data_IF_313402624562
#
_entry.id   IF_313402624562
#
_cell.length_a   1.000
_cell.length_b   1.000
_cell.length_c   1.000
_cell.angle_alpha   90.00
_cell.angle_beta   90.00
_cell.angle_gamma   90.00
#
_symmetry.space_group_name_H-M   'P 1'
#
loop_
_entity.id
_entity.type
_entity.pdbx_description
1 polymer ?
#
# COMPACT_ATOMS: atom_id res chain seq x y z
N UNK A 1 -34.91 -3.14 14.38
CA UNK A 1 -33.61 -2.61 13.37
C UNK A 1 -33.22 -4.27 13.46
N UNK A 2 -33.05 -4.88 12.45
CA UNK A 2 -32.07 -6.25 11.93
C UNK A 2 -31.04 -6.11 11.96
N UNK A 3 -30.17 -6.69 13.05
CA UNK A 3 -28.75 -6.84 13.04
C UNK A 3 -28.11 -6.98 11.55
N UNK A 4 -27.50 -5.64 11.25
CA UNK A 4 -26.39 -5.58 9.58
C UNK A 4 -25.02 -6.56 10.15
N UNK A 5 -24.77 -7.67 10.01
CA UNK A 5 -23.44 -8.30 10.52
C UNK A 5 -22.89 -7.74 9.00
N UNK A 6 -22.00 -6.57 9.55
CA UNK A 6 -20.80 -6.08 8.54
C UNK A 6 -20.23 -6.91 8.80
N UNK A 7 -19.93 -8.65 8.29
CA UNK A 7 -19.09 -9.70 8.24
C UNK A 7 -18.39 -9.39 7.17
N UNK A 8 -17.02 -8.96 7.36
CA UNK A 8 -15.98 -8.90 6.26
C UNK A 8 -16.44 -10.59 5.56
N UNK A 9 -16.68 -10.54 4.64
CA UNK A 9 -16.50 -11.59 3.53
C UNK A 9 -14.83 -12.30 3.29
N UNK A 10 -14.54 -13.35 3.48
CA UNK A 10 -12.97 -14.09 3.31
C UNK A 10 -13.14 -15.22 2.45
N UNK A 11 -12.44 -14.93 1.31
CA UNK A 11 -12.76 -15.92 -0.05
C UNK A 11 -12.09 -17.19 0.53
N UNK A 12 -13.28 -18.57 0.26
CA UNK A 12 -12.73 -19.94 1.25
C UNK A 12 -11.47 -20.40 0.94
N UNK A 13 -10.62 -20.01 -0.03
CA UNK A 13 -9.27 -20.48 -0.37
C UNK A 13 -8.31 -19.60 0.38
N UNK A 14 -8.49 -18.21 0.97
CA UNK A 14 -7.81 -17.38 1.69
C UNK A 14 -8.15 -18.15 3.12
N UNK A 15 -9.67 -18.23 3.54
CA UNK A 15 -10.26 -18.64 4.74
C UNK A 15 -8.93 -20.12 5.49
N UNK A 16 -9.09 -20.98 4.04
CA UNK A 16 -8.41 -21.92 4.58
C UNK A 16 -6.90 -22.48 4.54
N UNK A 17 -6.54 -21.29 3.82
CA UNK A 17 -4.78 -21.04 3.85
C UNK A 17 -4.62 -20.02 5.33
N UNK A 18 -5.55 -19.54 5.71
CA UNK A 18 -5.58 -18.81 7.09
C UNK A 18 -5.09 -20.04 8.18
N UNK A 19 -6.43 -20.51 8.12
CA UNK A 19 -6.86 -21.85 9.14
C UNK A 19 -5.45 -23.03 9.31
N UNK A 20 -5.33 -23.38 8.08
CA UNK A 20 -3.95 -24.02 7.46
C UNK A 20 -2.34 -23.73 8.02
N UNK A 21 -2.61 -22.28 8.33
CA UNK A 21 -1.12 -21.44 8.38
C UNK A 21 -0.39 -21.36 6.98
N UNK A 22 -1.42 -21.56 5.69
CA UNK A 22 -0.31 -20.84 4.52
C UNK A 22 0.08 -19.52 4.62
N UNK A 23 0.70 -19.12 4.22
CA UNK A 23 1.06 -18.16 3.72
C UNK A 23 0.07 -17.22 3.05
N UNK A 24 -0.20 -15.81 3.13
CA UNK A 24 -1.01 -15.03 2.69
C UNK A 24 -0.78 -13.19 2.47
N UNK A 25 -0.68 -13.20 1.53
CA UNK A 25 -0.46 -11.68 1.13
C UNK A 25 -2.07 -10.75 1.07
N UNK A 26 -2.26 -9.54 1.28
CA UNK A 26 -3.17 -8.87 1.07
C UNK A 26 -2.54 -7.96 0.05
N UNK A 27 -3.11 -7.50 -0.64
CA UNK A 27 -3.16 -6.33 -2.06
C UNK A 27 -4.40 -5.63 -1.79
N UNK A 28 -3.81 -4.04 -2.24
CA UNK A 28 -4.97 -3.00 -2.37
C UNK A 28 -5.41 -3.11 -3.53
N UNK A 29 -7.06 -2.65 -3.53
CA UNK A 29 -7.57 -2.35 -5.38
C UNK A 29 -7.50 -0.50 -5.47
N UNK A 30 -7.18 0.04 -4.58
CA UNK A 30 -6.79 1.02 -5.36
C UNK A 30 -5.70 1.61 -6.52
N UNK A 31 -4.75 0.21 -6.14
CA UNK A 31 -3.77 0.45 -7.02
C UNK A 31 -3.91 0.09 -8.14
N UNK A 32 -4.76 -1.24 -8.50
CA UNK A 32 -5.13 -1.02 -9.91
C UNK A 32 -6.25 -0.35 -10.51
N UNK A 33 -7.22 -0.02 -9.44
CA UNK A 33 -8.52 0.83 -9.80
C UNK A 33 -7.57 2.50 -10.17
N UNK A 34 -7.05 2.65 -9.57
CA UNK A 34 -6.48 4.33 -9.34
C UNK A 34 -5.32 4.85 -9.85
N UNK A 35 -4.53 3.87 -9.64
CA UNK A 35 -2.88 3.54 -9.50
C UNK A 35 -2.32 4.06 -10.64
N UNK A 36 -3.15 2.88 -11.56
CA UNK A 36 -2.45 3.20 -13.20
C UNK A 36 -3.55 3.46 -14.34
N UNK A 37 -3.60 3.47 -15.68
CA UNK A 37 -4.32 3.52 -16.59
C UNK A 37 -5.12 2.36 -16.58
N UNK A 38 -6.45 2.36 -16.78
CA UNK A 38 -7.07 1.31 -16.68
C UNK A 38 -7.12 0.38 -17.52
N UNK A 39 -6.18 -0.15 -18.45
CA UNK A 39 -5.92 -0.98 -19.01
C UNK A 39 -4.71 -2.32 -18.42
N UNK A 40 -4.27 -1.34 -17.91
CA UNK A 40 -3.10 -1.63 -17.79
C UNK A 40 -3.27 -2.70 -15.78
N UNK A 41 -4.34 -1.87 -15.21
CA UNK A 41 -4.95 -2.61 -13.87
C UNK A 41 -4.65 -3.59 -14.01
N UNK A 42 -5.99 -4.55 -14.62
CA UNK A 42 -6.10 -5.98 -14.65
C UNK A 42 -5.41 -6.68 -14.96
N UNK A 43 -4.44 -6.70 -16.14
CA UNK A 43 -2.75 -7.44 -16.12
C UNK A 43 -2.37 -7.35 -15.50
N UNK A 44 -2.12 -6.08 -14.66
CA UNK A 44 -0.87 -6.32 -13.33
C UNK A 44 -1.39 -6.96 -12.42
N UNK A 45 -2.85 -6.95 -11.61
CA UNK A 45 -3.00 -7.69 -10.47
C UNK A 45 -2.81 -8.66 -10.57
N UNK A 46 -3.11 -9.51 -11.94
CA UNK A 46 -2.98 -11.30 -12.23
C UNK A 46 -1.64 -11.36 -12.14
N UNK A 47 -0.79 -10.36 -12.32
CA UNK A 47 0.70 -10.64 -12.83
C UNK A 47 0.94 -10.89 -11.49
N UNK A 48 0.97 -10.06 -10.27
CA UNK A 48 1.22 -10.01 -9.08
C UNK A 48 0.63 -11.14 -8.31
N UNK A 49 -0.56 -11.83 -8.16
CA UNK A 49 -1.08 -13.10 -7.85
C UNK A 49 -0.40 -14.28 -8.34
N UNK A 50 0.02 -13.78 -9.53
CA UNK A 50 1.16 -15.53 -10.38
C UNK A 50 2.76 -15.13 -9.39
N UNK A 51 3.39 -13.64 -9.32
CA UNK A 51 4.47 -13.32 -8.50
C UNK A 51 4.37 -13.92 -6.98
N UNK A 52 2.93 -13.87 -6.08
CA UNK A 52 2.55 -14.16 -4.90
C UNK A 52 2.90 -16.00 -4.71
N UNK A 53 1.95 -16.60 -6.03
CA UNK A 53 1.83 -17.69 -5.71
C UNK A 53 3.39 -18.58 -6.10
N UNK A 54 4.07 -18.18 -6.83
CA UNK A 54 5.39 -18.48 -7.49
C UNK A 54 6.16 -18.35 -6.57
N UNK A 55 6.14 -17.87 -5.27
CA UNK A 55 6.43 -17.63 -3.88
C UNK A 55 6.19 -18.52 -2.61
N UNK A 56 5.13 -19.44 -3.09
CA UNK A 56 4.01 -20.00 -2.24
C UNK A 56 3.43 -19.47 -1.57
N UNK A 57 3.00 -18.16 -1.40
CA UNK A 57 1.91 -17.42 -0.68
C UNK A 57 0.58 -17.55 -1.40
N UNK A 58 -0.60 -17.02 -1.34
CA UNK A 58 -1.66 -16.84 -1.88
C UNK A 58 -1.95 -15.60 -2.04
N UNK A 59 -2.56 -14.85 -2.79
CA UNK A 59 -2.78 -13.48 -2.97
C UNK A 59 -4.03 -13.22 -2.84
N UNK A 60 -4.54 -12.58 -1.88
CA UNK A 60 -5.64 -12.07 -1.32
C UNK A 60 -5.82 -10.47 -1.57
N UNK A 61 -6.67 -10.11 -2.64
CA UNK A 61 -6.78 -8.54 -3.27
C UNK A 61 -7.81 -8.31 -2.24
N UNK A 62 -7.95 -6.95 -1.22
CA UNK A 62 -9.14 -6.46 -0.53
C UNK A 62 -10.27 -5.31 -1.47
N UNK A 63 -11.73 -5.52 -1.17
CA UNK A 63 -12.02 -4.50 -1.54
C UNK A 63 -13.57 -4.68 -1.52
N UNK A 64 -14.38 -3.72 -1.53
CA UNK A 64 -15.80 -3.67 -1.13
C UNK A 64 -16.73 -3.82 -2.18
N UNK A 65 -17.64 -5.32 -2.52
CA UNK A 65 -18.48 -5.71 -3.60
C UNK A 65 -19.66 -5.75 -3.04
N UNK A 66 -20.50 -4.53 -3.49
CA UNK A 66 -22.20 -4.55 -3.46
C UNK A 66 -22.29 -4.24 -1.78
N UNK A 67 -21.20 -3.62 -1.07
CA UNK A 67 -21.34 -3.27 0.44
C UNK A 67 -20.81 -3.84 1.21
N UNK A 68 -20.71 -5.03 0.54
CA UNK A 68 -19.65 -6.29 1.51
C UNK A 68 -18.21 -6.16 1.52
N UNK A 69 -17.52 -6.07 2.61
CA UNK A 69 -16.23 -5.65 2.62
C UNK A 69 -15.84 -7.32 2.28
N UNK A 70 -14.79 -7.42 1.31
CA UNK A 70 -14.19 -8.47 0.42
C UNK A 70 -12.78 -8.63 0.87
N UNK A 71 -12.15 -9.70 1.08
CA UNK A 71 -10.77 -10.28 1.04
C UNK A 71 -10.40 -11.73 0.86
N UNK A 72 -9.67 -11.17 -0.30
CA UNK A 72 -9.56 -12.40 -1.61
C UNK A 72 -10.21 -11.83 -2.47
N UNK A 73 -10.51 -10.59 -3.72
CA UNK A 73 -11.70 -10.61 -4.77
C UNK A 73 -11.62 -12.34 -5.50
N UNK A 74 -12.59 -12.34 -6.40
CA UNK A 74 -12.19 -13.33 -7.03
C UNK A 74 -12.32 -12.71 -8.32
N UNK A 75 -11.88 -13.24 -9.73
CA UNK A 75 -11.60 -12.68 -11.20
C UNK A 75 -13.08 -11.78 -11.42
N UNK A 76 -13.78 -11.58 -11.22
CA UNK A 76 -15.32 -11.25 -12.06
C UNK A 76 -15.47 -10.11 -10.74
N UNK A 77 -15.07 -10.26 -9.31
CA UNK A 77 -15.15 -9.31 -8.79
C UNK A 77 -13.70 -7.74 -8.72
N UNK A 78 -12.71 -8.80 -8.94
CA UNK A 78 -11.61 -7.68 -9.48
C UNK A 78 -11.63 -7.34 -10.69
N UNK A 79 -12.24 -8.09 -11.65
CA UNK A 79 -12.50 -6.77 -12.65
C UNK A 79 -13.56 -5.90 -13.05
N UNK A 80 -14.33 -6.20 -11.63
CA UNK A 80 -15.50 -5.73 -11.43
C UNK A 80 -15.29 -4.41 -10.70
N UNK A 81 -14.10 -4.16 -9.70
CA UNK A 81 -13.49 -3.05 -9.23
C UNK A 81 -12.77 -2.18 -10.07
N UNK A 82 -11.99 -3.21 -10.88
CA UNK A 82 -10.29 -2.12 -11.43
C UNK A 82 -10.97 -1.31 -12.84
N UNK A 83 -12.08 -2.27 -13.38
CA UNK A 83 -12.17 -1.95 -14.46
C UNK A 83 -13.79 -1.21 -14.64
N UNK A 84 -14.45 -0.95 -13.43
CA UNK A 84 -15.93 -1.14 -13.64
C UNK A 84 -15.86 1.24 -13.52
N UNK A 85 -16.85 1.77 -13.55
CA UNK A 85 -17.11 2.91 -13.90
C UNK A 85 -17.47 3.68 -12.76
N UNK A 86 -17.10 4.75 -11.67
CA UNK A 86 -17.78 5.13 -10.86
C UNK A 86 -17.09 4.38 -9.64
N UNK A 87 -15.99 3.76 -9.42
CA UNK A 87 -15.62 2.65 -8.52
C UNK A 87 -15.39 3.77 -7.78
N UNK A 88 -15.44 4.27 -6.04
CA UNK A 88 -14.72 5.40 -5.57
C UNK A 88 -13.19 4.61 -4.68
N UNK A 89 -12.31 5.18 -4.50
CA UNK A 89 -11.51 5.00 -3.71
C UNK A 89 -11.86 5.13 -2.04
N UNK A 90 -11.67 3.83 -1.46
CA UNK A 90 -12.10 4.10 -0.04
C UNK A 90 -11.18 4.30 0.73
N UNK A 91 -10.94 5.39 1.56
CA UNK A 91 -10.34 5.01 2.85
C UNK A 91 -11.01 4.91 4.14
N UNK A 92 -10.17 4.89 5.37
CA UNK A 92 -10.96 4.38 6.45
C UNK A 92 -12.05 4.47 6.99
N UNK A 93 -12.08 6.12 6.92
CA UNK A 93 -13.50 6.65 7.01
C UNK A 93 -14.64 6.37 6.00
N UNK A 94 -14.52 6.00 4.61
CA UNK A 94 -14.90 5.97 3.13
C UNK A 94 -15.68 4.65 3.71
N UNK A 95 -15.22 3.70 4.37
CA UNK A 95 -15.76 1.81 4.59
C UNK A 95 -17.54 1.98 5.12
N UNK A 96 -17.57 2.68 6.24
CA UNK A 96 -19.07 2.67 6.89
C UNK A 96 -19.98 3.09 5.60
N UNK A 97 -20.12 4.34 5.40
CA UNK A 97 -20.75 4.83 4.24
C UNK A 97 -20.99 3.77 3.09
N UNK A 98 -19.78 3.35 2.58
CA UNK A 98 -19.77 2.45 0.72
C UNK A 98 -20.66 1.44 1.54
N UNK A 99 -20.14 0.37 2.92
CA UNK A 99 -20.87 -0.73 3.38
C UNK A 99 -22.31 -0.42 3.23
N UNK A 100 -22.84 0.83 3.88
CA UNK A 100 -24.43 0.96 4.38
C UNK A 100 -25.00 1.05 2.99
N UNK A 101 -24.16 1.82 1.72
CA UNK A 101 -24.83 2.13 0.93
C UNK A 101 -25.04 0.99 -0.53
N UNK A 102 -24.13 -0.14 -0.10
CA UNK A 102 -24.47 -1.33 -0.69
C UNK A 102 -23.53 -1.28 -2.14
N UNK A 103 -22.81 -0.51 -1.81
CA UNK A 103 -21.70 -0.12 -3.22
C UNK A 103 -20.47 -0.76 -3.04
N UNK A 104 -19.79 -1.11 -4.31
CA UNK A 104 -18.20 -1.39 -4.36
C UNK A 104 -17.65 -0.25 -4.54
N UNK A 105 -16.27 -0.29 -4.22
CA UNK A 105 -15.25 0.24 -3.67
C UNK A 105 -14.44 -0.39 -3.44
N UNK A 106 -12.88 0.57 -4.47
CA UNK A 106 -11.24 0.60 -4.29
C UNK A 106 -10.53 1.08 -2.96
N UNK A 107 -10.34 -0.61 -2.09
CA UNK A 107 -9.74 -0.02 -0.79
C UNK A 107 -8.08 0.27 -0.78
N UNK A 108 -7.68 1.70 -0.09
CA UNK A 108 -6.56 2.06 0.17
C UNK A 108 -5.91 1.34 1.21
N UNK A 109 -4.25 1.44 1.03
CA UNK A 109 -3.54 1.03 2.29
C UNK A 109 -4.03 1.34 3.56
N UNK A 110 -5.13 2.08 4.20
CA UNK A 110 -5.51 2.39 5.48
C UNK A 110 -6.69 1.04 5.58
N UNK A 111 -7.13 1.30 4.56
CA UNK A 111 -8.71 -0.05 4.80
C UNK A 111 -8.27 -0.95 4.33
N UNK A 112 -7.32 -1.70 3.30
CA UNK A 112 -6.57 -2.77 3.03
C UNK A 112 -6.01 -3.24 4.41
N UNK A 113 -5.30 -2.93 4.99
CA UNK A 113 -4.54 -3.03 6.43
C UNK A 113 -5.46 -3.47 7.27
N UNK A 114 -6.69 -2.92 7.52
CA UNK A 114 -7.55 -2.70 8.65
C UNK A 114 -8.48 -3.90 8.23
N UNK A 115 -8.90 -4.08 6.90
CA UNK A 115 -9.81 -5.65 6.96
C UNK A 115 -8.79 -6.74 6.31
N UNK A 116 -7.87 -6.81 5.92
CA UNK A 116 -6.71 -7.69 6.20
C UNK A 116 -6.36 -8.13 7.56
N UNK A 117 -6.18 -7.45 8.64
CA UNK A 117 -5.74 -7.66 10.14
C UNK A 117 -6.95 -8.04 10.70
N UNK A 118 -8.46 -7.52 10.31
CA UNK A 118 -9.34 -8.59 10.85
C UNK A 118 -9.96 -9.88 10.04
N UNK A 119 -9.28 -10.23 9.08
CA UNK A 119 -9.65 -11.36 8.72
C UNK A 119 -8.06 -12.32 9.15
N UNK A 120 -7.19 -11.62 9.65
CA UNK A 120 -6.16 -12.55 10.18
C UNK A 120 -4.97 -12.69 9.56
N UNK A 121 -4.70 -11.54 8.07
CA UNK A 121 -3.49 -11.24 7.81
C UNK A 121 -2.52 -10.37 7.89
N UNK A 122 -1.40 -11.43 8.27
CA UNK A 122 -0.44 -9.86 9.16
C UNK A 122 0.78 -9.38 7.70
N UNK A 123 0.28 -10.19 6.41
CA UNK A 123 1.16 -9.42 5.52
C UNK A 123 0.57 -8.46 4.35
N UNK A 124 1.14 -7.22 4.08
CA UNK A 124 0.20 -6.47 3.17
C UNK A 124 1.71 -6.10 1.84
N UNK A 125 1.23 -6.26 0.69
CA UNK A 125 2.13 -5.42 -0.02
C UNK A 125 1.73 -4.25 -0.77
N UNK A 126 2.32 -3.18 -1.21
CA UNK A 126 1.85 -1.79 -1.63
C UNK A 126 3.20 -1.21 -2.75
N UNK A 127 2.53 -0.68 -3.63
CA UNK A 127 3.91 0.61 -4.35
C UNK A 127 4.57 0.91 -2.88
N UNK A 128 3.51 2.01 -2.37
CA UNK A 128 3.80 3.12 -1.74
C UNK A 128 2.87 4.05 -1.16
N UNK A 129 2.85 4.10 0.32
CA UNK A 129 2.20 4.47 1.56
C UNK A 129 1.88 5.84 1.25
N UNK A 130 0.77 6.28 1.68
CA UNK A 130 0.52 7.69 1.77
C UNK A 130 1.02 8.10 3.08
N UNK A 131 1.03 9.43 3.18
CA UNK A 131 1.56 10.51 4.09
C UNK A 131 1.51 11.32 4.17
N UNK A 132 2.45 12.18 5.11
CA UNK A 132 2.26 13.69 5.39
C UNK A 132 2.85 14.88 4.05
N UNK A 133 1.53 15.66 3.54
CA UNK A 133 2.08 16.61 2.28
C UNK A 133 2.47 17.14 2.31
N UNK A 134 3.18 18.28 1.23
CA UNK A 134 4.62 18.72 1.44
C UNK A 134 4.39 20.19 2.16
N UNK A 135 2.99 20.49 2.24
CA UNK A 135 1.84 21.96 2.14
C UNK A 135 1.46 21.40 3.96
N UNK A 136 1.32 20.42 4.47
CA UNK A 136 0.35 20.20 5.72
C UNK A 136 0.78 20.97 6.55
N UNK A 137 1.82 21.78 6.58
CA UNK A 137 2.22 22.38 7.88
C UNK A 137 1.30 23.04 8.00
N UNK A 138 0.02 23.68 7.12
CA UNK A 138 -0.52 24.75 7.03
C UNK A 138 -2.10 24.32 6.48
N UNK A 139 -2.04 23.19 5.79
CA UNK A 139 -3.15 22.67 5.70
C UNK A 139 -3.71 21.76 5.83
N UNK A 140 -2.80 20.50 7.19
CA UNK A 140 -3.19 19.92 7.52
C UNK A 140 -3.74 18.33 6.46
N UNK A 141 -2.97 18.61 5.55
CA UNK A 141 -3.25 17.29 4.83
C UNK A 141 -2.13 15.80 5.14
N UNK A 142 -2.85 15.22 5.67
CA UNK A 142 -1.74 14.00 6.32
C UNK A 142 -3.14 12.79 5.96
N UNK A 143 -2.36 11.39 4.82
CA UNK A 143 -3.17 10.40 4.80
C UNK A 143 -3.42 9.62 6.38
N UNK A 144 -4.58 9.12 5.89
CA UNK A 144 -5.68 8.42 7.28
C UNK A 144 -4.50 7.12 7.33
N UNK A 145 -3.85 6.81 6.29
CA UNK A 145 -2.61 5.74 6.20
C UNK A 145 -1.82 5.98 7.26
N UNK A 146 -1.53 6.65 7.93
CA UNK A 146 -0.46 6.73 8.64
C UNK A 146 -0.99 6.38 10.37
N UNK A 147 -2.59 6.99 10.60
CA UNK A 147 -3.35 5.99 11.68
C UNK A 147 -3.83 5.16 11.84
N UNK A 148 -4.02 4.50 10.27
CA UNK A 148 -4.20 3.36 10.36
C UNK A 148 -3.25 1.91 10.71
N UNK A 149 -2.55 2.50 10.06
CA UNK A 149 -0.66 1.79 10.98
C UNK A 149 -0.76 1.73 12.18
N UNK A 150 -1.03 2.98 12.93
CA UNK A 150 -0.50 3.15 14.32
C UNK A 150 -1.53 1.74 14.95
N UNK A 151 -2.71 1.58 14.72
CA UNK A 151 -3.57 0.88 14.97
C UNK A 151 -3.99 -0.75 14.15
N UNK A 152 -3.18 -1.01 13.22
CA UNK A 152 -3.79 -2.00 12.33
C UNK A 152 -2.19 -3.19 12.19
N UNK A 153 -2.16 -4.54 13.25
CA UNK A 153 -1.26 -4.78 13.07
C UNK A 153 -1.20 -5.76 11.74
N UNK A 154 -0.25 -5.55 10.97
CA UNK A 154 0.42 -5.78 9.57
C UNK A 154 1.56 -5.85 9.36
N UNK A 155 2.22 -6.46 8.64
CA UNK A 155 3.82 -5.82 8.21
C UNK A 155 3.08 -5.27 6.88
N UNK A 156 3.57 -3.78 6.55
CA UNK A 156 3.24 -3.18 4.93
C UNK A 156 4.58 -2.94 4.15
N UNK A 157 4.94 -3.70 3.38
CA UNK A 157 6.01 -3.99 1.97
C UNK A 157 5.61 -2.75 1.39
N UNK A 158 6.72 -1.64 1.15
CA UNK A 158 6.80 -0.56 -0.09
C UNK A 158 7.93 0.20 -0.30
N UNK A 159 8.10 0.80 -1.39
CA UNK A 159 9.05 1.59 -1.23
C UNK A 159 9.00 3.03 -1.09
N UNK A 160 8.21 2.94 0.44
CA UNK A 160 8.48 4.01 1.35
C UNK A 160 7.35 4.94 1.07
N UNK A 161 6.94 6.43 1.16
CA UNK A 161 5.74 6.58 0.69
C UNK A 161 5.97 7.66 -0.69
N UNK A 162 4.94 7.99 -1.52
CA UNK A 162 4.61 7.84 -2.88
C UNK A 162 5.47 9.52 -2.65
N UNK A 163 6.58 9.75 -3.78
CA UNK A 163 7.50 10.59 -3.76
C UNK A 163 6.74 12.16 -3.81
N UNK A 164 5.64 12.47 -4.26
CA UNK A 164 4.78 13.94 -3.90
C UNK A 164 4.53 14.19 -2.63
N UNK A 165 5.31 13.49 -1.49
CA UNK A 165 4.51 13.60 -0.06
C UNK A 165 6.34 14.02 0.39
N UNK A 166 5.77 14.74 1.85
CA UNK A 166 6.89 15.06 2.57
C UNK A 166 7.50 13.66 3.28
N UNK A 167 8.54 13.02 2.70
CA UNK A 167 9.23 11.91 3.65
C UNK A 167 9.92 12.22 5.15
N UNK A 168 10.38 13.36 5.18
CA UNK A 168 10.68 14.35 6.58
C UNK A 168 9.57 14.14 7.86
N UNK A 169 8.68 14.94 7.23
CA UNK A 169 7.26 15.02 7.94
C UNK A 169 6.95 13.21 8.38
N UNK A 170 6.92 12.60 7.40
CA UNK A 170 6.28 11.44 6.97
C UNK A 170 6.93 10.82 8.12
N UNK A 171 8.36 10.39 8.51
CA UNK A 171 8.71 9.57 9.23
C UNK A 171 8.62 10.22 10.64
N UNK A 172 9.05 11.20 10.85
CA UNK A 172 9.11 12.12 12.46
C UNK A 172 7.15 11.83 12.90
N UNK A 173 6.30 11.55 11.55
CA UNK A 173 4.98 11.41 12.25
C UNK A 173 4.88 9.75 12.20
N UNK A 174 5.29 8.63 11.85
CA UNK A 174 5.30 7.67 11.82
C UNK A 174 6.33 7.20 13.19
N UNK A 175 7.47 7.65 13.93
CA UNK A 175 7.97 7.88 14.96
C UNK A 175 7.05 8.18 16.17
N UNK A 176 6.34 9.77 16.13
CA UNK A 176 5.47 10.02 17.13
C UNK A 176 3.95 8.91 17.26
N UNK A 177 3.76 8.02 16.08
CA UNK A 177 2.71 7.03 16.39
C UNK A 177 3.52 5.71 16.81
N UNK A 178 4.52 6.10 16.96
CA UNK A 178 5.05 4.46 17.22
C UNK A 178 5.11 3.18 16.16
N UNK A 179 5.18 3.52 15.24
CA UNK A 179 5.21 2.72 14.10
C UNK A 179 6.46 2.63 13.54
N UNK A 180 7.10 1.31 13.64
CA UNK A 180 8.10 0.95 13.36
C UNK A 180 8.32 0.72 11.76
N UNK A 181 9.50 1.66 11.25
CA UNK A 181 10.20 1.16 9.95
C UNK A 181 11.30 0.63 9.69
N UNK A 182 11.44 -0.01 9.38
CA UNK A 182 12.52 -1.08 9.10
C UNK A 182 13.26 -1.11 7.27
N UNK A 183 14.44 -0.68 7.32
CA UNK A 183 14.72 -1.39 5.80
C UNK A 183 14.90 -2.50 5.51
N UNK A 184 14.63 -2.85 4.39
CA UNK A 184 14.99 -3.79 3.58
C UNK A 184 16.12 -3.86 3.03
N UNK A 185 17.13 -4.40 3.75
CA UNK A 185 19.26 -4.41 3.26
C UNK A 185 19.41 -3.06 3.10
N UNK A 186 18.98 -2.20 3.67
CA UNK A 186 19.39 -0.72 3.11
C UNK A 186 18.76 0.21 5.06
N UNK A 187 19.86 1.14 5.19
CA UNK A 187 19.57 2.16 6.21
C UNK A 187 18.93 3.20 5.38
N UNK A 188 18.81 3.37 4.28
CA UNK A 188 18.36 4.98 3.27
C UNK A 188 16.75 4.76 3.53
N UNK A 189 16.04 5.67 3.41
CA UNK A 189 14.28 5.61 3.32
C UNK A 189 14.41 5.51 1.81
N UNK A 190 13.49 4.74 0.98
CA UNK A 190 13.57 4.79 -0.34
C UNK A 190 12.63 5.55 -0.34
N UNK A 191 12.61 6.39 -1.76
CA UNK A 191 11.56 7.73 -2.47
C UNK A 191 11.10 7.57 -3.27
N UNK A 192 10.24 6.20 -3.40
CA UNK A 192 9.50 5.46 -3.68
C UNK A 192 10.11 5.55 -5.59
N UNK A 193 9.97 6.12 -6.59
CA UNK A 193 10.67 6.14 -7.63
C UNK A 193 12.12 6.23 -7.48
N UNK A 194 12.78 6.44 -6.81
CA UNK A 194 14.09 6.82 -6.60
C UNK A 194 14.40 5.63 -5.13
N UNK A 195 16.07 5.15 -5.24
CA UNK A 195 15.99 3.74 -4.35
C UNK A 195 16.51 4.72 -3.32
N UNK A 196 17.09 6.05 -3.08
CA UNK A 196 17.08 6.86 -1.52
C UNK A 196 16.14 8.30 -1.54
N UNK A 197 15.61 8.51 -0.97
CA UNK A 197 15.40 9.67 -0.40
C UNK A 197 15.70 10.79 0.34
N UNK A 198 17.24 10.26 0.31
CA UNK A 198 18.00 11.24 1.47
C UNK A 198 17.87 10.97 2.78
N UNK A 199 17.00 10.94 3.50
CA UNK A 199 16.79 10.51 5.10
C UNK A 199 17.00 8.95 4.95
N UNK A 200 17.94 8.91 6.36
CA UNK A 200 17.98 7.61 6.64
C UNK A 200 17.06 6.41 8.17
N UNK A 201 17.15 5.59 7.97
CA UNK A 201 16.63 4.62 8.91
C UNK A 201 17.33 4.35 10.13
N UNK A 202 16.98 3.88 10.75
CA UNK A 202 17.59 3.38 12.27
C UNK A 202 18.14 1.65 12.22
N UNK A 203 17.26 1.11 11.58
CA UNK A 203 16.98 0.02 11.23
C UNK A 203 17.10 -0.56 9.89
N UNK A 204 17.86 -2.24 9.98
CA UNK A 204 17.72 -2.47 9.14
C UNK A 204 17.33 -3.97 8.75
N UNK A 205 16.99 -4.67 7.95
CA UNK A 205 17.11 -5.99 8.04
C UNK A 205 18.09 -6.99 6.58
N UNK A 206 17.98 -8.27 6.88
CA UNK A 206 19.26 -8.44 5.48
C UNK A 206 18.19 -9.67 4.87
N UNK A 207 17.29 -10.37 5.37
CA UNK A 207 15.95 -11.52 5.01
C UNK A 207 14.92 -11.45 5.59
N UNK A 208 14.03 -12.10 4.83
CA UNK A 208 12.32 -11.93 4.93
C UNK A 208 12.45 -12.72 6.46
N UNK A 209 13.13 -13.37 6.87
CA UNK A 209 12.93 -14.18 8.14
C UNK A 209 13.61 -13.23 9.49
N UNK A 210 13.98 -12.24 9.01
CA UNK A 210 14.25 -11.37 10.39
C UNK A 210 12.96 -10.32 9.88
N UNK A 211 12.27 -10.17 9.16
CA UNK A 211 11.46 -9.05 9.50
C UNK A 211 10.36 -9.82 9.51
N UNK A 212 10.05 -10.97 9.52
CA UNK A 212 8.95 -12.04 10.04
C UNK A 212 9.39 -11.67 11.67
N UNK A 213 10.59 -12.22 12.04
CA UNK A 213 10.62 -11.72 13.76
C UNK A 213 10.61 -10.82 14.39
N UNK A 214 10.95 -9.55 13.47
CA UNK A 214 10.90 -8.30 14.29
C UNK A 214 9.33 -8.41 14.40
N UNK A 215 8.21 -8.14 13.73
CA UNK A 215 7.32 -8.63 13.56
C UNK A 215 6.73 -9.02 14.73
N UNK A 216 7.27 -10.41 14.81
CA UNK A 216 6.68 -10.90 15.70
C UNK A 216 7.01 -10.50 17.11
N UNK A 217 8.77 -10.18 17.69
CA UNK A 217 8.74 -9.73 18.82
C UNK A 217 8.06 -8.16 18.85
N UNK A 218 8.09 -7.25 18.36
CA UNK A 218 6.63 -6.12 18.46
C UNK A 218 5.49 -7.04 19.48
N UNK A 219 5.05 -8.02 18.76
CA UNK A 219 3.68 -8.49 19.56
C UNK A 219 3.93 -8.80 20.54
N UNK A 220 5.08 -9.56 20.50
CA UNK A 220 5.57 -10.42 21.90
C UNK A 220 6.03 -9.29 23.04
N UNK A 221 6.18 -8.25 23.04
CA UNK A 221 6.68 -7.21 23.60
C UNK A 221 5.57 -6.07 23.86
N UNK A 222 4.02 -6.52 24.05
CA UNK A 222 2.67 -6.32 23.74
C UNK A 222 2.49 -4.96 23.18
N UNK A 223 3.09 -4.47 21.95
CA UNK A 223 3.08 -3.86 20.80
C UNK A 223 2.08 -4.45 19.86
N UNK A 224 1.26 -5.09 20.00
CA UNK A 224 0.36 -6.21 18.98
C UNK A 224 -0.94 -5.36 18.45
N UNK A 225 -1.01 -4.31 18.79
CA UNK A 225 -1.82 -3.19 17.97
C UNK A 225 -1.54 -2.14 16.83
N UNK A 226 -0.15 -2.44 15.95
CA UNK A 226 0.56 -1.61 15.76
C UNK A 226 1.34 -2.33 14.23
N UNK A 227 1.50 -1.49 13.10
CA UNK A 227 1.93 -2.19 12.03
C UNK A 227 3.30 -2.20 12.04
N UNK A 228 4.22 -2.70 11.14
CA UNK A 228 5.67 -2.65 10.90
C UNK A 228 5.62 -1.87 9.06
N UNK A 229 6.07 -1.43 8.94
CA UNK A 229 6.36 -0.52 7.97
C UNK A 229 7.60 -1.42 7.17
N UNK A 230 8.44 -2.14 6.51
CA UNK A 230 8.99 -2.94 5.54
C UNK A 230 9.79 -2.07 4.54
N UNK A 231 10.62 -1.24 4.57
CA UNK A 231 10.66 -0.09 3.10
C UNK A 231 11.93 -1.02 2.53
N UNK A 232 11.69 -1.55 1.08
CA UNK A 232 12.20 -2.00 0.16
C UNK A 232 12.59 -1.35 -1.02
N UNK A 233 14.11 -0.49 -1.09
CA UNK A 233 14.42 0.46 -2.49
C UNK A 233 14.37 -0.59 -3.36
N UNK A 234 14.17 0.15 -5.02
CA UNK A 234 14.63 -0.87 -6.05
C UNK A 234 16.01 -0.69 -6.08
N UNK A 235 16.51 -1.07 -6.87
CA UNK A 235 17.85 -1.37 -6.95
C UNK A 235 17.98 -0.26 -7.92
N UNK A 236 19.95 0.77 -7.83
CA UNK A 236 19.44 2.24 -8.37
C UNK A 236 19.35 2.08 -9.89
N UNK A 237 19.78 0.45 -10.78
CA UNK A 237 20.20 0.28 -11.93
C UNK A 237 18.30 0.37 -12.38
N UNK A 238 17.65 0.25 -11.62
CA UNK A 238 16.12 -0.22 -12.17
C UNK A 238 15.38 1.27 -11.55
N UNK A 239 15.66 2.26 -11.13
CA UNK A 239 14.76 3.07 -10.36
C UNK A 239 14.68 4.28 -11.70
N UNK A 240 14.18 5.44 -11.44
CA UNK A 240 13.65 6.85 -12.56
C UNK A 240 14.92 7.12 -11.74
N UNK A 241 15.40 8.33 -13.64
CA UNK A 241 16.58 9.12 -13.25
C UNK A 241 16.44 10.03 -12.27
N UNK A 242 17.17 10.37 -11.57
CA UNK A 242 16.62 11.44 -10.25
C UNK A 242 17.02 12.56 -11.09
N UNK A 243 17.39 13.08 -11.62
CA UNK A 243 17.60 14.84 -12.72
C UNK A 243 16.33 14.61 -13.18
N UNK A 244 15.35 13.58 -14.06
CA UNK A 244 13.76 13.77 -14.41
C UNK A 244 13.12 13.50 -13.10
N UNK A 245 13.71 12.87 -12.21
CA UNK A 245 12.22 12.79 -11.02
C UNK A 245 12.42 13.75 -10.06
N UNK A 246 13.27 14.64 -10.14
CA UNK A 246 13.34 16.08 -9.33
C UNK A 246 12.70 16.93 -10.21
N UNK A 247 13.27 17.16 -11.42
CA UNK A 247 12.86 18.58 -12.03
C UNK A 247 11.24 18.05 -12.34
N UNK A 248 10.11 16.79 -12.72
CA UNK A 248 9.14 16.71 -12.90
C UNK A 248 8.57 16.68 -11.36
N UNK A 249 8.94 16.73 -10.47
CA UNK A 249 8.31 16.89 -9.29
C UNK A 249 8.78 18.49 -9.17
N UNK A 250 9.02 19.26 -9.26
CA UNK A 250 9.47 20.30 -8.74
C UNK A 250 7.92 21.19 -9.64
N UNK A 251 8.33 21.11 -11.35
CA UNK A 251 7.16 21.17 -11.76
C UNK A 251 5.97 20.67 -11.46
N UNK A 252 5.78 19.75 -11.41
CA UNK A 252 3.93 19.11 -10.66
C UNK A 252 3.73 20.28 -9.60
N UNK A 253 4.66 20.12 -8.55
CA UNK A 253 4.02 21.20 -7.37
C UNK A 253 3.80 22.73 -7.80
N UNK A 254 4.55 23.36 -8.86
CA UNK A 254 4.52 24.45 -9.07
C UNK A 254 3.00 24.77 -10.02
N UNK A 255 2.97 23.73 -10.35
CA UNK A 255 1.44 23.67 -11.66
C UNK A 255 0.58 23.65 -10.53
N UNK A 256 0.58 22.67 -9.78
CA UNK A 256 -0.29 22.52 -8.44
C UNK A 256 -0.98 23.33 -7.95
N UNK A 257 -0.11 24.20 -7.16
CA UNK A 257 0.09 25.70 -6.55
C UNK A 257 -0.66 26.47 -7.74
N UNK A 258 -0.41 26.55 -8.89
CA UNK A 258 -0.90 27.92 -9.56
C UNK A 258 -1.96 27.51 -10.31
N UNK A 259 -2.72 26.18 -10.05
CA UNK A 259 -4.72 25.86 -10.46
C UNK A 259 -5.11 25.72 -9.08
N UNK A 260 -4.09 25.74 -7.40
CA UNK A 260 -5.23 25.81 -6.65
C UNK A 260 -5.47 24.31 -6.29
N UNK A 261 -5.07 23.25 -6.83
CA UNK A 261 -5.20 21.81 -6.44
C UNK A 261 -5.13 21.48 -4.56
N UNK A 262 -6.49 21.35 -4.02
CA UNK A 262 -5.81 20.63 -2.73
C UNK A 262 -6.54 19.69 -2.41
N UNK A 263 -6.37 19.23 -1.33
CA UNK A 263 -6.96 17.99 -0.92
C UNK A 263 -7.39 16.69 -1.51
N UNK A 264 -8.35 16.29 -1.58
CA UNK A 264 -8.43 14.72 -2.51
C UNK A 264 -7.91 14.73 -4.09
N UNK A 265 -7.62 16.19 -4.25
CA UNK A 265 -7.36 16.38 -5.66
C UNK A 265 -5.97 16.39 -6.03
N UNK A 266 -5.00 16.19 -5.11
CA UNK A 266 -3.67 16.88 -5.02
C UNK A 266 -3.24 15.06 -5.45
N UNK A 267 -3.22 13.89 -4.45
CA UNK A 267 -2.47 12.72 -5.13
C UNK A 267 -2.47 12.38 -6.73
N UNK A 268 -4.19 12.18 -7.39
CA UNK A 268 -4.39 11.94 -8.63
C UNK A 268 -3.90 13.15 -9.60
N UNK A 269 -3.54 14.56 -9.30
CA UNK A 269 -3.20 15.54 -10.34
C UNK A 269 -1.53 15.02 -10.36
N UNK A 270 -0.57 14.77 -9.01
CA UNK A 270 0.51 15.12 -9.00
C UNK A 270 1.07 13.59 -10.05
N UNK A 271 0.17 12.35 -9.98
CA UNK A 271 0.67 10.94 -10.23
C UNK A 271 0.42 10.91 -11.60
N UNK A 272 -0.56 11.86 -12.38
CA UNK A 272 -0.81 12.00 -13.81
C UNK A 272 0.42 12.96 -14.53
N UNK A 273 0.74 14.02 -13.42
CA UNK A 273 1.81 14.85 -13.94
C UNK A 273 3.09 14.08 -14.10
N UNK A 274 2.96 13.24 -13.10
CA UNK A 274 4.26 12.21 -13.60
C UNK A 274 4.46 11.21 -14.59
N UNK A 275 3.24 10.58 -14.60
CA UNK A 275 3.06 9.43 -16.25
C UNK A 275 3.26 10.33 -17.45
N UNK A 276 2.47 12.10 -17.47
CA UNK A 276 2.44 12.67 -18.68
C UNK A 276 3.73 12.90 -18.82
N UNK A 277 5.09 13.52 -17.56
CA UNK A 277 6.06 14.36 -18.08
C UNK A 277 7.53 13.30 -17.62
N UNK A 278 7.11 11.91 -17.65
CA UNK A 278 8.54 10.84 -17.67
C UNK A 278 8.50 10.29 -18.99
N UNK A 279 7.76 10.32 -19.53
CA UNK A 279 7.71 9.48 -21.67
C UNK A 279 7.10 7.69 -20.99
N UNK A 280 6.38 7.95 -19.43
CA UNK A 280 5.74 6.57 -19.42
C UNK A 280 6.97 6.08 -18.10
N UNK A 281 8.06 6.63 -18.39
CA UNK A 281 9.10 5.95 -16.99
C UNK A 281 8.90 5.65 -15.25
N UNK A 282 7.99 6.67 -15.35
CA UNK A 282 7.20 6.54 -13.77
C UNK A 282 6.34 5.19 -13.54
N UNK A 283 5.83 5.05 -14.58
CA UNK A 283 4.44 4.50 -14.96
C UNK A 283 5.39 2.69 -15.14
N UNK A 284 6.62 2.68 -15.37
CA UNK A 284 7.23 1.07 -15.69
C UNK A 284 7.92 1.17 -14.27
N UNK A 285 8.82 2.40 -13.79
CA UNK A 285 9.02 2.05 -12.43
C UNK A 285 8.16 1.41 -11.40
N UNK A 286 6.77 2.28 -11.28
CA UNK A 286 5.90 1.80 -10.77
C UNK A 286 5.67 0.26 -10.41
N UNK A 287 5.63 -0.22 -11.99
CA UNK A 287 4.92 -1.62 -11.76
C UNK A 287 6.18 -2.39 -11.25
N UNK A 288 7.14 -1.96 -11.24
CA UNK A 288 8.51 -2.60 -11.02
C UNK A 288 8.65 -2.38 -9.72
N UNK A 289 8.15 -1.62 -8.91
CA UNK A 289 8.02 -1.48 -7.34
C UNK A 289 7.30 -2.67 -6.65
N UNK A 290 5.81 -2.99 -7.54
CA UNK A 290 4.43 -3.35 -7.25
C UNK A 290 5.02 -5.16 -7.43
N UNK A 291 5.61 -5.56 -8.32
CA UNK A 291 6.14 -6.83 -9.14
C UNK A 291 7.17 -6.78 -7.71
N UNK A 292 8.17 -5.71 -7.07
CA UNK A 292 9.09 -6.69 -6.20
C UNK A 292 8.40 -6.67 -4.89
N UNK A 293 8.44 -5.48 -4.88
CA UNK A 293 7.17 -5.51 -3.18
C UNK A 293 6.27 -6.80 -3.03
N UNK A 294 5.41 -7.15 -4.22
CA UNK A 294 4.39 -8.54 -3.82
C UNK A 294 5.71 -9.77 -3.69
N UNK A 295 6.58 -9.48 -4.60
CA UNK A 295 7.39 -11.13 -4.14
C UNK A 295 7.97 -10.85 -2.82
N UNK A 296 8.65 -9.93 -2.44
CA UNK A 296 9.10 -9.82 -0.83
C UNK A 296 7.94 -9.88 0.56
N UNK A 297 6.70 -9.18 -0.06
CA UNK A 297 5.64 -9.83 0.80
C UNK A 297 5.37 -11.21 1.20
N UNK A 298 5.36 -12.09 0.10
CA UNK A 298 4.92 -13.72 -0.64
C UNK A 298 6.63 -14.25 0.52
N UNK A 299 7.59 -13.90 0.32
CA UNK A 299 8.86 -14.49 1.23
C UNK A 299 8.30 -14.30 2.65
N UNK A 300 7.99 -12.73 3.14
CA UNK A 300 8.12 -12.70 4.17
C UNK A 300 7.11 -13.51 5.07
N UNK A 301 5.81 -13.32 4.06
CA UNK A 301 4.39 -14.28 4.42
C UNK A 301 5.23 -15.71 5.17
N UNK A 302 5.52 -16.21 4.08
CA UNK A 302 6.20 -18.07 3.90
C UNK A 302 7.12 -17.64 5.37
N UNK A 303 7.66 -16.73 5.89
CA UNK A 303 8.94 -16.87 7.01
C UNK A 303 7.93 -16.64 7.97
N UNK A 304 6.79 -16.31 7.85
CA UNK A 304 6.10 -16.12 8.89
C UNK A 304 5.54 -17.27 9.60
N UNK A 305 5.16 -18.32 8.83
CA UNK A 305 4.28 -19.37 8.88
C UNK A 305 5.80 -20.56 9.36
N UNK A 306 5.30 -20.20 11.38
CA UNK A 306 6.07 -21.43 12.26
C UNK A 306 5.27 -21.48 13.32
#
# INVERSE_FOLDING_TARGET
MSAVPAAIHVRPDVAAALEGRHPVVALESTLFAHGLPRHDGLELAHRIEAIVADEGALAATVGVVAGRPTVGLDDEELELIVSGSDIPKLGIRDLPSCVAAGRHGATTVASTAHLAAQAGISVFATGGLGGVHREARDTWDESADLQALATTPVIVVCAGVKSILDVNATLQRLETLGVPVVGYRTTNFPGFYVSTSGHDLVWSVHDPAMAARTFWMQRALGLADRAMVLAAPLPEAEQLDPTLHDRVLHRALEQMRSRGITGPGVTPFLLDYFHSNTGGQSLRVNVRIIERNARLAAQVAAASVT
#
